data_IF_775536537048
#
_entry.id   IF_775536537048
#
_cell.length_a   1.000
_cell.length_b   1.000
_cell.length_c   1.000
_cell.angle_alpha   90.00
_cell.angle_beta   90.00
_cell.angle_gamma   90.00
#
_symmetry.space_group_name_H-M   'P 1'
#
loop_
_entity.id
_entity.type
_entity.pdbx_description
1 polymer ?
#
# COMPACT_ATOMS: atom_id res chain seq x y z
N UNK A 1 -7.90 34.48 -49.63
CA UNK A 1 -7.22 34.27 -48.25
C UNK A 1 -8.49 34.13 -47.53
N UNK A 2 -8.77 32.56 -46.91
CA UNK A 2 -9.42 33.01 -45.58
C UNK A 2 -8.68 32.09 -44.85
N UNK A 3 -8.81 32.38 -43.56
CA UNK A 3 -7.23 32.26 -42.29
C UNK A 3 -8.12 31.35 -41.43
N UNK A 4 -7.61 30.11 -41.63
CA UNK A 4 -8.03 29.10 -40.43
C UNK A 4 -7.43 29.08 -39.42
N UNK A 5 -7.69 29.63 -37.99
CA UNK A 5 -7.31 29.35 -36.80
C UNK A 5 -7.16 27.93 -36.62
N UNK A 6 -6.37 27.69 -36.47
CA UNK A 6 -6.46 26.08 -35.19
C UNK A 6 -6.23 26.40 -34.28
N UNK A 7 -7.46 26.55 -33.28
CA UNK A 7 -7.49 26.58 -32.20
C UNK A 7 -7.18 25.12 -31.50
N UNK A 8 -5.70 24.77 -30.80
CA UNK A 8 -5.18 23.51 -29.89
C UNK A 8 -5.98 23.68 -29.07
N UNK A 9 -6.79 22.59 -28.36
CA UNK A 9 -7.44 22.84 -27.24
C UNK A 9 -6.34 22.11 -26.51
N UNK A 10 -5.46 22.85 -25.67
CA UNK A 10 -4.36 22.36 -24.73
C UNK A 10 -5.04 21.98 -23.50
N UNK A 11 -5.18 20.69 -23.46
CA UNK A 11 -5.79 20.12 -21.82
C UNK A 11 -5.02 20.50 -21.13
N UNK A 12 -5.45 21.42 -20.43
CA UNK A 12 -4.74 21.31 -18.44
C UNK A 12 -4.74 20.41 -17.69
N UNK A 13 -3.81 20.09 -17.03
CA UNK A 13 -3.16 18.85 -16.01
C UNK A 13 -4.40 18.84 -15.31
N UNK A 14 -5.01 17.65 -15.27
CA UNK A 14 -6.29 17.41 -14.30
C UNK A 14 -5.54 17.53 -12.51
N UNK A 15 -6.31 18.56 -11.90
CA UNK A 15 -6.26 18.84 -10.71
C UNK A 15 -5.82 17.32 -9.53
N UNK A 16 -5.25 17.42 -9.59
CA UNK A 16 -4.65 16.23 -7.79
C UNK A 16 -5.81 16.88 -7.05
N UNK A 17 -6.65 15.69 -7.13
CA UNK A 17 -7.55 16.24 -5.88
C UNK A 17 -6.81 15.70 -4.38
N UNK A 18 -7.03 16.64 -3.37
CA UNK A 18 -6.34 16.83 -2.27
C UNK A 18 -6.72 15.26 -1.40
N UNK A 19 -5.40 14.61 -0.87
CA UNK A 19 -6.01 13.40 -0.94
C UNK A 19 -6.12 13.70 0.81
N UNK A 20 -7.51 12.75 1.30
CA UNK A 20 -8.08 12.97 2.42
C UNK A 20 -7.25 12.39 3.40
N UNK A 21 -6.53 12.96 4.63
CA UNK A 21 -5.69 12.41 5.98
C UNK A 21 -6.99 11.50 6.83
N UNK A 22 -6.40 10.47 7.08
CA UNK A 22 -7.32 9.68 8.05
C UNK A 22 -6.68 10.05 9.30
N UNK A 23 -7.67 10.01 10.49
CA UNK A 23 -7.60 10.47 11.96
C UNK A 23 -7.00 9.01 12.39
N UNK A 24 -6.14 8.98 13.61
CA UNK A 24 -5.65 7.87 14.16
C UNK A 24 -6.35 6.64 14.18
N UNK A 25 -7.46 7.50 14.86
CA UNK A 25 -8.55 6.25 15.30
C UNK A 25 -9.42 5.54 13.88
N UNK A 26 -9.54 6.34 12.63
CA UNK A 26 -9.68 6.01 11.54
C UNK A 26 -8.07 4.70 10.87
N UNK A 27 -7.41 5.38 10.72
CA UNK A 27 -6.00 4.56 10.77
C UNK A 27 -6.04 2.94 11.73
N UNK A 28 -5.89 3.40 12.74
CA UNK A 28 -6.26 2.01 13.35
C UNK A 28 -7.56 1.00 13.13
N UNK A 29 -8.52 1.24 13.15
CA UNK A 29 -9.59 0.99 12.40
C UNK A 29 -9.50 0.29 11.15
N UNK A 30 -9.35 0.62 10.02
CA UNK A 30 -8.55 0.31 8.88
C UNK A 30 -7.34 -0.80 8.87
N UNK A 31 -6.46 -0.47 10.33
CA UNK A 31 -5.53 -1.51 9.84
C UNK A 31 -6.10 -3.06 10.67
N UNK A 32 -6.91 -2.57 11.58
CA UNK A 32 -7.48 -3.90 12.20
C UNK A 32 -8.32 -4.85 11.01
N UNK A 33 -8.99 -3.88 10.46
CA UNK A 33 -10.16 -4.47 9.76
C UNK A 33 -9.41 -5.00 8.03
N UNK A 34 -8.61 -4.78 7.67
CA UNK A 34 -7.46 -4.84 6.84
C UNK A 34 -6.67 -6.26 7.18
N UNK A 35 -5.86 -6.62 8.00
CA UNK A 35 -5.60 -7.63 8.56
C UNK A 35 -6.12 -8.59 8.96
N UNK A 36 -7.58 -8.45 9.33
CA UNK A 36 -8.52 -9.49 9.72
C UNK A 36 -9.05 -9.87 8.45
N UNK A 37 -9.02 -9.15 7.01
CA UNK A 37 -9.42 -9.51 5.88
C UNK A 37 -8.50 -10.53 5.31
N UNK A 38 -7.30 -9.89 5.12
CA UNK A 38 -5.97 -10.46 5.04
C UNK A 38 -5.80 -12.08 5.88
N UNK A 39 -6.17 -12.53 6.86
CA UNK A 39 -5.89 -13.50 7.36
C UNK A 39 -7.11 -14.69 6.77
N UNK A 40 -8.20 -14.63 6.97
CA UNK A 40 -9.32 -14.87 6.60
C UNK A 40 -9.07 -15.62 4.53
N UNK A 41 -8.59 -14.57 4.16
CA UNK A 41 -8.20 -14.93 2.69
C UNK A 41 -6.91 -15.97 2.66
N UNK A 42 -6.38 -15.95 3.82
CA UNK A 42 -4.85 -16.75 3.89
C UNK A 42 -5.64 -18.11 4.31
N UNK A 43 -6.58 -18.28 5.26
CA UNK A 43 -7.16 -19.67 5.85
C UNK A 43 -7.78 -20.27 4.38
N UNK A 44 -8.49 -19.58 3.38
CA UNK A 44 -9.07 -19.39 2.52
C UNK A 44 -8.82 -19.90 1.24
N UNK A 45 -7.22 -19.55 1.31
CA UNK A 45 -6.11 -20.12 0.16
C UNK A 45 -6.27 -19.47 -0.66
N UNK A 46 -6.87 -17.89 -0.45
CA UNK A 46 -7.04 -17.40 -1.73
C UNK A 46 -5.95 -15.95 -1.53
N UNK A 47 -4.59 -16.39 -1.69
CA UNK A 47 -3.31 -15.54 -1.05
C UNK A 47 -3.38 -14.47 -2.36
N UNK A 48 -3.92 -14.28 -3.76
CA UNK A 48 -4.03 -12.95 -4.17
C UNK A 48 -4.33 -11.99 -3.29
N UNK A 49 -5.87 -12.06 -3.05
CA UNK A 49 -6.52 -11.17 -2.17
C UNK A 49 -6.08 -10.56 -0.81
N UNK A 50 -4.90 -11.61 -0.17
CA UNK A 50 -4.59 -11.39 1.09
C UNK A 50 -3.19 -10.05 0.90
N UNK A 51 -2.45 -10.95 -0.25
CA UNK A 51 -1.70 -9.69 -1.12
C UNK A 51 -2.15 -8.28 -1.05
N UNK A 52 -3.03 -8.00 -1.67
CA UNK A 52 -4.16 -7.05 -2.00
C UNK A 52 -4.51 -6.00 -0.46
N UNK A 53 -4.62 -6.42 0.34
CA UNK A 53 -5.32 -5.83 2.20
C UNK A 53 -3.70 -5.75 2.70
N UNK A 54 -2.72 -6.63 2.08
CA UNK A 54 -1.72 -5.72 3.30
C UNK A 54 -0.81 -5.15 2.21
N UNK A 55 -1.16 -4.97 0.81
CA UNK A 55 -0.70 -3.93 -0.26
C UNK A 55 -1.17 -2.61 0.58
N UNK A 56 -2.25 -2.56 0.88
CA UNK A 56 -3.37 -1.56 0.80
C UNK A 56 -2.65 -0.97 2.45
N UNK A 57 -2.07 -1.61 3.27
CA UNK A 57 -1.49 -1.37 4.66
C UNK A 57 -0.19 -0.46 4.28
N UNK A 58 0.71 -0.73 3.39
CA UNK A 58 1.40 -0.36 3.12
C UNK A 58 1.83 0.89 1.81
N UNK A 59 0.81 1.47 1.82
CA UNK A 59 0.50 2.62 1.06
C UNK A 59 0.98 3.83 1.87
N UNK A 60 1.72 5.03 0.91
CA UNK A 60 1.95 5.88 1.99
C UNK A 60 0.87 7.25 2.44
N UNK A 61 -0.65 6.78 1.54
CA UNK A 61 -1.23 7.38 2.67
C UNK A 61 -2.09 6.58 3.46
N UNK A 62 -1.52 5.58 4.11
CA UNK A 62 -2.19 5.14 5.49
C UNK A 62 -0.91 5.36 6.81
N UNK A 63 -1.05 6.73 7.40
CA UNK A 63 0.21 6.60 8.70
C UNK A 63 -0.23 5.46 9.55
N UNK A 64 0.36 4.05 9.75
CA UNK A 64 0.86 3.24 10.60
C UNK A 64 1.98 3.96 11.58
N UNK A 65 1.69 2.81 12.79
CA UNK A 65 3.05 3.04 13.79
C UNK A 65 3.95 1.62 12.96
N UNK A 66 5.21 2.31 13.55
CA UNK A 66 5.91 1.04 12.83
C UNK A 66 5.87 -0.47 12.92
N UNK A 67 5.63 -0.69 14.09
CA UNK A 67 5.52 -1.73 14.50
C UNK A 67 4.19 -2.80 13.59
N UNK A 68 3.15 -2.22 14.04
CA UNK A 68 1.64 -2.68 12.71
C UNK A 68 2.16 -2.36 10.97
N UNK A 69 3.43 -1.74 10.79
CA UNK A 69 3.25 -1.60 9.41
C UNK A 69 4.31 -2.57 9.37
N UNK A 70 5.34 -2.73 9.99
CA UNK A 70 6.66 -4.23 9.33
C UNK A 70 5.82 -5.11 9.70
N UNK A 71 4.85 -5.25 10.48
CA UNK A 71 3.95 -6.72 10.28
C UNK A 71 3.05 -6.95 8.89
N UNK A 72 2.55 -6.41 8.56
CA UNK A 72 2.01 -6.48 7.35
C UNK A 72 2.90 -6.40 5.93
N UNK A 73 4.30 -6.06 6.09
CA UNK A 73 5.36 -5.73 5.70
C UNK A 73 5.85 -7.31 5.35
N UNK A 74 5.82 -7.77 6.46
CA UNK A 74 6.59 -9.07 6.79
C UNK A 74 5.42 -10.18 6.09
N UNK A 75 4.49 -10.26 6.01
CA UNK A 75 3.05 -11.09 5.98
C UNK A 75 3.30 -10.93 4.47
N UNK A 76 3.49 -9.78 3.80
CA UNK A 76 3.27 -9.66 1.77
C UNK A 76 4.53 -10.42 1.86
N UNK A 77 5.88 -9.73 1.98
CA UNK A 77 7.26 -10.62 1.23
C UNK A 77 6.93 -12.08 2.02
N UNK A 78 6.58 -12.88 2.27
CA UNK A 78 5.97 -13.91 2.85
C UNK A 78 4.74 -14.39 1.88
N UNK A 79 3.66 -13.96 1.18
CA UNK A 79 3.45 -14.07 0.37
C UNK A 79 3.59 -14.14 -1.09
N UNK A 80 4.82 -13.07 -1.53
CA UNK A 80 5.36 -12.79 -2.17
C UNK A 80 6.25 -14.14 -2.82
N UNK A 81 6.98 -14.68 -1.31
CA UNK A 81 7.98 -15.10 -1.81
C UNK A 81 7.37 -16.62 -2.02
N UNK A 82 6.19 -16.89 -1.59
CA UNK A 82 5.44 -18.30 -1.18
C UNK A 82 4.45 -18.73 -2.85
N UNK A 83 4.04 -17.39 -3.52
CA UNK A 83 3.15 -17.74 -4.57
C UNK A 83 3.92 -16.91 -5.68
N UNK A 84 4.95 -16.11 -5.77
CA UNK A 84 5.45 -15.50 -6.76
C UNK A 84 6.93 -15.64 -7.13
N UNK A 85 7.10 -15.47 -8.14
CA UNK A 85 8.88 -15.14 -8.31
C UNK A 85 9.27 -13.62 -8.47
N UNK A 86 8.34 -12.71 -7.42
CA UNK A 86 8.53 -11.21 -7.33
C UNK A 86 9.40 -10.74 -6.15
N UNK A 87 10.99 -12.17 -6.23
CA UNK A 87 11.70 -11.69 -4.91
C UNK A 87 12.09 -10.51 -4.79
N UNK A 88 12.10 -9.58 -5.58
CA UNK A 88 12.40 -7.85 -5.95
C UNK A 88 11.57 -7.03 -5.03
N UNK A 89 10.86 -7.30 -5.45
CA UNK A 89 9.27 -6.80 -4.09
C UNK A 89 9.55 -6.92 -2.77
N UNK A 90 9.82 -8.32 -2.87
CA UNK A 90 9.81 -9.26 -1.20
C UNK A 90 11.00 -8.50 -0.74
N UNK A 91 12.10 -8.52 -1.38
CA UNK A 91 13.13 -7.85 -0.59
C UNK A 91 12.79 -6.22 -0.16
N UNK A 92 12.47 -5.48 -1.06
CA UNK A 92 11.99 -4.05 -0.75
C UNK A 92 11.47 -4.20 0.49
N UNK A 93 10.19 -4.82 0.62
CA UNK A 93 9.14 -5.11 2.26
C UNK A 93 9.91 -5.45 3.20
N UNK A 94 10.85 -6.02 3.07
CA UNK A 94 11.98 -6.72 4.12
C UNK A 94 13.14 -5.75 4.89
N UNK A 95 13.70 -4.92 3.64
CA UNK A 95 14.37 -3.77 4.10
C UNK A 95 13.53 -2.72 4.39
N UNK A 96 12.23 -2.19 4.36
CA UNK A 96 11.49 -1.57 4.50
C UNK A 96 11.33 -1.75 6.17
N UNK A 97 10.89 -2.81 6.39
CA UNK A 97 10.61 -3.55 7.66
C UNK A 97 11.74 -3.30 8.61
N UNK A 98 13.05 -4.08 8.40
CA UNK A 98 14.29 -3.48 9.12
C UNK A 98 14.55 -2.11 9.56
N UNK A 99 13.86 -1.06 8.59
CA UNK A 99 14.21 0.42 8.75
C UNK A 99 13.18 0.79 10.24
N UNK A 100 11.82 0.34 10.25
CA UNK A 100 10.82 1.05 10.58
C UNK A 100 11.31 -0.32 12.28
N UNK A 101 11.59 -1.10 12.47
CA UNK A 101 12.13 -1.99 13.32
C UNK A 101 13.58 -1.28 13.79
N UNK A 102 14.12 -1.00 13.18
CA UNK A 102 15.85 -0.27 13.63
C UNK A 102 15.42 1.04 14.40
N UNK A 103 14.52 1.47 14.16
CA UNK A 103 14.16 3.30 14.74
C UNK A 103 13.25 2.70 16.45
N UNK A 104 12.81 1.40 16.74
CA UNK A 104 11.89 1.05 17.24
C UNK A 104 12.80 0.94 18.46
N UNK A 105 13.33 1.54 19.28
CA UNK A 105 14.06 1.62 20.20
C UNK A 105 13.24 1.78 21.88
N UNK A 106 13.07 0.70 22.67
CA UNK A 106 12.72 1.14 23.74
C UNK A 106 13.80 0.60 24.73
#
# INVERSE_FOLDING_TARGET
>A
ARDRRSEGWTMAPAAKTPRRGYSTDETEEIYNALMFLANEFEEDNAPLQAVRCYEALCLKDLTLLPVPEARARVRLASLLLQYTDNVHRAKQHLETCMLLLKNVHG
#
